data_IF_955383648938
#
_entry.id   IF_955383648938
#
_cell.length_a   1.000
_cell.length_b   1.000
_cell.length_c   1.000
_cell.angle_alpha   90.00
_cell.angle_beta   90.00
_cell.angle_gamma   90.00
#
_symmetry.space_group_name_H-M   'P 1'
#
loop_
_entity.id
_entity.type
_entity.pdbx_description
1 polymer ?
#
# COMPACT_ATOMS: atom_id res chain seq x y z
N UNK A 1 -48.22 2.56 -4.69
CA UNK A 1 -47.66 1.96 -6.15
C UNK A 1 -48.69 0.32 -5.50
N UNK A 2 -48.58 -0.72 -6.16
CA UNK A 2 -49.25 -2.03 -6.45
C UNK A 2 -47.93 -2.70 -5.37
N UNK A 3 -47.78 -3.89 -4.80
CA UNK A 3 -46.84 -4.21 -3.84
C UNK A 3 -45.72 -4.97 -5.41
N UNK A 4 -46.24 -5.12 -6.17
CA UNK A 4 -45.56 -6.14 -7.43
C UNK A 4 -44.89 -4.81 -8.15
N UNK A 5 -45.83 -3.51 -8.07
CA UNK A 5 -44.63 -2.82 -8.90
C UNK A 5 -43.53 -2.10 -8.18
N UNK A 6 -43.46 -1.89 -6.83
CA UNK A 6 -42.70 -1.55 -5.95
C UNK A 6 -41.47 -2.93 -5.55
N UNK A 7 -41.83 -4.42 -5.81
CA UNK A 7 -41.12 -4.91 -5.87
C UNK A 7 -40.27 -5.21 -7.17
N UNK A 8 -40.97 -4.56 -8.65
CA UNK A 8 -40.00 -4.81 -9.58
C UNK A 8 -39.15 -3.70 -9.53
N UNK A 9 -39.19 -2.82 -9.02
CA UNK A 9 -38.28 -1.60 -9.03
C UNK A 9 -37.37 -1.61 -8.03
N UNK A 10 -37.45 -2.30 -6.87
CA UNK A 10 -36.78 -2.91 -5.56
C UNK A 10 -35.81 -3.61 -6.40
N UNK A 11 -35.91 -4.91 -7.38
CA UNK A 11 -35.55 -5.85 -7.63
C UNK A 11 -33.90 -5.51 -9.03
N UNK A 12 -35.02 -4.21 -9.74
CA UNK A 12 -34.23 -3.48 -10.63
C UNK A 12 -33.19 -2.56 -9.94
N UNK A 13 -33.35 -1.50 -8.56
CA UNK A 13 -32.36 -1.38 -8.28
C UNK A 13 -31.12 -2.00 -7.38
N UNK A 14 -31.59 -3.39 -6.72
CA UNK A 14 -30.67 -4.40 -6.48
C UNK A 14 -29.50 -4.70 -7.09
N UNK A 15 -30.08 -5.13 -8.86
CA UNK A 15 -29.35 -5.67 -9.98
C UNK A 15 -28.37 -4.80 -10.23
N UNK A 16 -28.81 -3.02 -10.71
CA UNK A 16 -27.78 -1.95 -10.65
C UNK A 16 -26.75 -2.09 -9.81
N UNK A 17 -26.79 -1.80 -8.46
CA UNK A 17 -26.48 -1.97 -7.05
C UNK A 17 -25.09 -3.51 -7.45
N UNK A 18 -25.35 -4.59 -7.42
CA UNK A 18 -24.94 -5.57 -7.49
C UNK A 18 -23.80 -5.84 -8.84
N UNK A 19 -23.90 -4.97 -9.56
CA UNK A 19 -23.61 -5.20 -10.88
C UNK A 19 -22.15 -4.10 -10.93
N UNK A 20 -22.52 -3.10 -10.32
CA UNK A 20 -21.17 -2.08 -9.81
C UNK A 20 -20.49 -3.15 -8.65
N UNK A 21 -21.16 -3.61 -7.49
CA UNK A 21 -20.40 -4.20 -6.56
C UNK A 21 -19.31 -5.42 -7.46
N UNK A 22 -19.95 -5.95 -7.89
CA UNK A 22 -19.09 -7.12 -8.47
C UNK A 22 -17.98 -6.41 -9.42
N UNK A 23 -18.31 -5.27 -10.78
CA UNK A 23 -17.03 -4.96 -11.10
C UNK A 23 -16.20 -3.86 -10.63
N UNK A 24 -16.53 -3.07 -9.37
CA UNK A 24 -15.18 -2.75 -8.77
C UNK A 24 -14.87 -3.08 -7.31
N UNK A 25 -15.81 -4.26 -7.01
CA UNK A 25 -15.14 -4.98 -5.66
C UNK A 25 -14.50 -6.29 -5.33
N UNK A 26 -15.01 -7.10 -6.48
CA UNK A 26 -15.18 -8.38 -6.71
C UNK A 26 -14.23 -9.32 -7.58
N UNK A 27 -13.86 -8.67 -8.20
CA UNK A 27 -12.83 -8.69 -9.56
C UNK A 27 -12.21 -10.25 -9.49
N UNK A 28 -12.11 -10.77 -10.47
CA UNK A 28 -12.02 -12.32 -11.00
C UNK A 28 -12.38 -13.46 -10.24
N UNK A 29 -13.32 -13.46 -8.95
CA UNK A 29 -13.01 -14.60 -8.22
C UNK A 29 -15.11 -14.76 -7.67
N UNK A 30 -15.11 -13.95 -8.27
CA UNK A 30 -17.03 -14.27 -7.75
C UNK A 30 -17.57 -14.72 -8.99
N UNK A 31 -17.82 -16.78 -9.11
CA UNK A 31 -18.90 -17.05 -9.90
C UNK A 31 -19.82 -15.99 -9.15
N UNK A 32 -20.49 -16.57 -11.12
CA UNK A 32 -21.75 -15.80 -11.69
C UNK A 32 -23.03 -16.20 -10.57
N UNK A 33 -22.21 -17.68 -9.89
CA UNK A 33 -23.50 -18.43 -9.22
C UNK A 33 -23.50 -17.71 -7.70
N UNK A 34 -22.56 -17.24 -7.51
CA UNK A 34 -22.50 -16.45 -6.19
C UNK A 34 -23.41 -15.13 -5.99
N UNK A 35 -22.96 -14.30 -7.21
CA UNK A 35 -24.39 -13.30 -7.28
C UNK A 35 -25.63 -13.26 -7.45
N UNK A 36 -26.29 -14.32 -8.21
CA UNK A 36 -27.25 -15.23 -8.77
C UNK A 36 -27.70 -15.33 -7.26
N UNK A 37 -27.58 -16.23 -6.44
CA UNK A 37 -27.54 -16.13 -5.11
C UNK A 37 -28.35 -15.09 -4.11
N UNK A 38 -27.17 -14.26 -4.50
CA UNK A 38 -27.30 -13.02 -3.57
C UNK A 38 -28.53 -12.33 -4.04
N UNK A 39 -28.64 -12.31 -5.46
CA UNK A 39 -30.03 -11.19 -5.89
C UNK A 39 -31.16 -12.23 -5.59
N UNK A 40 -31.19 -13.45 -6.04
CA UNK A 40 -32.52 -14.46 -5.34
C UNK A 40 -33.02 -13.80 -3.52
N UNK A 41 -32.05 -14.24 -2.98
CA UNK A 41 -31.90 -14.10 -1.40
C UNK A 41 -31.92 -12.87 -1.23
N UNK A 42 -31.70 -11.45 -1.59
CA UNK A 42 -32.04 -10.00 -1.89
C UNK A 42 -33.12 -10.03 -2.12
N UNK A 43 -33.88 -10.60 -3.03
CA UNK A 43 -35.14 -10.29 -3.46
C UNK A 43 -36.18 -10.35 -3.02
N UNK A 44 -36.11 -12.29 -2.03
CA UNK A 44 -36.71 -12.48 -1.36
C UNK A 44 -37.32 -11.93 -0.05
N UNK A 45 -35.90 -11.23 0.70
CA UNK A 45 -35.87 -10.47 1.65
C UNK A 45 -37.16 -9.34 1.91
N UNK A 46 -36.59 -8.38 0.32
CA UNK A 46 -37.38 -7.44 -0.50
C UNK A 46 -38.80 -7.47 -0.21
N UNK A 47 -39.33 -8.78 -0.45
CA UNK A 47 -40.52 -9.36 -1.03
C UNK A 47 -41.10 -9.33 0.49
N UNK A 48 -40.46 -9.98 1.59
CA UNK A 48 -40.56 -10.41 2.88
C UNK A 48 -41.07 -8.83 3.59
N UNK A 49 -40.18 -7.89 3.31
CA UNK A 49 -40.43 -6.47 3.82
C UNK A 49 -41.22 -5.73 3.58
N UNK A 50 -41.28 -5.80 2.53
CA UNK A 50 -42.67 -5.43 1.47
C UNK A 50 -44.14 -5.65 2.32
N UNK A 51 -44.21 -7.39 2.07
CA UNK A 51 -44.98 -7.60 2.81
C UNK A 51 -45.67 -7.03 4.02
N UNK A 52 -44.29 -7.57 4.99
CA UNK A 52 -44.56 -7.25 6.16
C UNK A 52 -44.85 -5.90 6.62
N UNK A 53 -44.69 -4.56 5.80
CA UNK A 53 -44.54 -2.95 6.33
C UNK A 53 -43.24 -2.74 6.66
N UNK A 54 -42.45 -3.33 6.90
CA UNK A 54 -40.92 -3.34 7.53
C UNK A 54 -40.26 -2.45 6.68
N UNK A 55 -39.45 -1.07 7.46
CA UNK A 55 -38.14 -0.57 7.34
C UNK A 55 -37.52 -0.61 6.38
N UNK A 56 -37.63 -0.35 5.22
CA UNK A 56 -36.38 -0.71 3.86
C UNK A 56 -35.01 -0.47 4.67
N UNK A 57 -34.53 -0.17 5.67
CA UNK A 57 -32.93 -0.16 6.56
C UNK A 57 -33.01 -1.55 6.67
N UNK A 58 -34.30 -2.28 7.43
CA UNK A 58 -33.99 -3.16 7.45
C UNK A 58 -33.53 -4.87 6.61
N UNK A 59 -33.89 -4.72 5.42
CA UNK A 59 -33.79 -5.15 4.39
C UNK A 59 -32.37 -5.14 3.61
N UNK A 60 -31.46 -3.69 3.48
CA UNK A 60 -30.63 -3.44 3.27
C UNK A 60 -29.42 -3.86 4.66
N UNK A 61 -29.75 -4.59 5.54
CA UNK A 61 -28.97 -5.08 6.83
C UNK A 61 -28.55 -6.07 6.04
N UNK A 62 -29.88 -7.02 5.68
CA UNK A 62 -29.89 -8.70 5.77
C UNK A 62 -29.15 -9.00 4.68
N UNK A 63 -29.21 -7.80 2.97
CA UNK A 63 -28.02 -7.95 2.40
C UNK A 63 -26.66 -7.90 2.36
N UNK A 64 -26.47 -6.86 2.99
CA UNK A 64 -24.96 -6.50 3.64
C UNK A 64 -24.77 -8.02 4.15
N UNK A 65 -25.49 -8.58 5.49
CA UNK A 65 -25.02 -9.63 6.02
C UNK A 65 -24.91 -11.01 5.34
N UNK A 66 -25.74 -11.23 4.07
CA UNK A 66 -26.08 -12.16 3.10
C UNK A 66 -24.81 -12.17 2.20
N UNK A 67 -24.15 -11.08 1.71
CA UNK A 67 -23.40 -10.70 0.63
C UNK A 67 -21.71 -10.97 1.67
N UNK A 68 -21.82 -10.44 3.01
CA UNK A 68 -20.87 -11.07 3.89
C UNK A 68 -20.28 -12.51 4.27
N UNK A 69 -21.25 -13.26 4.25
CA UNK A 69 -20.99 -14.56 4.27
C UNK A 69 -20.50 -15.00 2.85
N UNK A 70 -21.73 -14.86 1.86
CA UNK A 70 -21.45 -14.95 0.77
C UNK A 70 -19.82 -15.22 -0.11
N UNK A 71 -19.24 -14.35 0.37
CA UNK A 71 -17.79 -13.93 0.01
C UNK A 71 -16.86 -13.67 1.19
N UNK A 72 -17.32 -14.35 1.97
CA UNK A 72 -15.73 -14.70 3.25
C UNK A 72 -15.41 -13.54 3.37
N UNK A 73 -16.21 -12.31 3.61
CA UNK A 73 -15.57 -10.90 3.16
C UNK A 73 -16.29 -10.32 4.81
N UNK A 74 -14.83 -9.86 5.43
CA UNK A 74 -15.45 -8.86 6.90
C UNK A 74 -16.62 -7.76 6.56
N UNK A 75 -17.76 -7.98 7.97
CA UNK A 75 -18.70 -7.51 7.56
C UNK A 75 -18.66 -5.30 7.36
N UNK A 76 -17.56 -5.33 7.79
CA UNK A 76 -17.18 -4.10 8.11
C UNK A 76 -17.09 -3.39 5.83
N UNK A 77 -16.41 -4.06 5.66
CA UNK A 77 -15.58 -3.94 4.47
C UNK A 77 -17.13 -4.05 3.42
N UNK A 78 -18.06 -5.04 3.99
CA UNK A 78 -19.55 -5.00 2.62
C UNK A 78 -20.36 -3.92 3.14
N UNK A 79 -20.40 -3.31 4.21
CA UNK A 79 -21.18 -2.35 4.95
C UNK A 79 -20.76 -0.93 3.98
N UNK A 80 -19.01 -1.15 3.82
CA UNK A 80 -18.36 0.04 3.24
C UNK A 80 -18.64 -0.28 1.47
N UNK A 81 -18.86 -1.05 1.04
CA UNK A 81 -19.12 -1.57 -0.57
C UNK A 81 -20.68 -1.35 -0.86
N UNK A 82 -21.42 -1.86 -0.33
CA UNK A 82 -22.80 -1.63 -0.39
C UNK A 82 -23.32 0.33 -0.17
N UNK A 83 -22.34 0.59 0.86
CA UNK A 83 -23.28 2.34 1.23
C UNK A 83 -22.93 2.75 -0.06
N UNK A 84 -22.00 2.64 -0.86
CA UNK A 84 -20.61 3.62 -2.27
C UNK A 84 -21.83 2.87 -3.25
N UNK A 85 -22.09 1.87 -3.00
CA UNK A 85 -23.21 1.96 -4.37
C UNK A 85 -24.84 2.27 -4.24
N UNK A 86 -24.58 2.12 -3.17
CA UNK A 86 -26.43 2.71 -2.70
C UNK A 86 -26.71 4.25 -2.69
N UNK A 87 -25.27 4.89 -2.61
CA UNK A 87 -24.88 6.45 -2.70
C UNK A 87 -25.12 7.03 -4.17
N UNK A 88 -24.06 6.05 -4.82
CA UNK A 88 -23.90 6.26 -6.41
C UNK A 88 -25.42 6.09 -7.53
N UNK A 89 -26.28 4.94 -7.21
CA UNK A 89 -27.60 4.73 -7.61
C UNK A 89 -28.44 6.28 -7.01
N UNK A 90 -28.48 6.69 -6.24
CA UNK A 90 -29.45 7.43 -5.16
C UNK A 90 -29.02 8.77 -6.38
N UNK A 91 -27.42 8.88 -6.56
CA UNK A 91 -27.12 10.08 -6.99
C UNK A 91 -27.03 10.39 -8.53
N UNK A 92 -27.41 9.08 -9.16
CA UNK A 92 -27.95 8.95 -10.76
C UNK A 92 -29.14 9.31 -10.82
N UNK A 93 -30.11 8.47 -10.25
CA UNK A 93 -31.53 8.82 -10.18
C UNK A 93 -31.92 10.55 -9.66
N UNK A 94 -31.06 10.82 -8.81
CA UNK A 94 -30.99 12.07 -8.51
C UNK A 94 -31.04 13.50 -9.84
N UNK A 95 -30.26 12.76 -10.34
CA UNK A 95 -29.53 13.49 -11.56
C UNK A 95 -30.39 13.74 -12.78
N UNK A 96 -31.06 12.17 -12.97
CA UNK A 96 -31.93 12.29 -13.76
C UNK A 96 -33.79 12.52 -13.45
N UNK A 97 -33.90 12.32 -12.55
CA UNK A 97 -35.29 13.45 -11.56
C UNK A 97 -34.92 14.68 -12.34
N UNK A 98 -33.71 15.42 -11.82
CA UNK A 98 -33.65 17.05 -11.85
C UNK A 98 -33.47 17.01 -13.39
N UNK A 99 -33.00 16.02 -14.52
CA UNK A 99 -32.79 16.38 -16.30
C UNK A 99 -34.14 16.67 -16.48
N UNK A 100 -35.24 15.30 -15.75
CA UNK A 100 -36.42 15.21 -16.40
C UNK A 100 -37.25 16.66 -15.84
N UNK A 101 -37.43 16.92 -14.62
CA UNK A 101 -38.40 18.13 -13.84
C UNK A 101 -37.71 19.30 -14.50
N UNK A 102 -36.34 19.80 -14.90
CA UNK A 102 -35.70 20.69 -15.20
C UNK A 102 -35.77 21.34 -16.30
N UNK A 103 -35.02 20.41 -17.15
CA UNK A 103 -34.60 20.21 -18.36
C UNK A 103 -35.29 19.87 -19.95
N UNK A 104 -36.30 18.86 -19.58
CA UNK A 104 -37.21 18.38 -20.21
C UNK A 104 -39.04 18.50 -20.07
N UNK A 105 -38.90 19.11 -18.80
CA UNK A 105 -40.38 20.07 -18.45
C UNK A 105 -41.76 18.76 -17.88
N UNK A 106 -40.79 17.49 -17.19
CA UNK A 106 -41.64 16.76 -17.70
C UNK A 106 -41.70 16.84 -15.89
N UNK A 107 -43.17 16.69 -15.44
CA UNK A 107 -43.17 16.76 -13.95
C UNK A 107 -43.35 15.30 -13.13
N UNK A 108 -42.12 14.85 -12.34
CA UNK A 108 -41.88 13.61 -11.88
C UNK A 108 -42.99 13.25 -10.90
N UNK A 109 -43.33 12.49 -11.12
CA UNK A 109 -44.89 11.99 -9.75
C UNK A 109 -44.48 10.88 -8.87
N UNK A 110 -42.90 10.14 -9.57
CA UNK A 110 -42.84 9.23 -8.90
C UNK A 110 -43.99 7.71 -9.18
N UNK A 111 -44.30 7.52 -10.37
CA UNK A 111 -45.06 6.38 -10.51
C UNK A 111 -44.21 5.28 -11.32
N UNK A 112 -44.72 3.80 -11.01
CA UNK A 112 -43.83 2.77 -11.31
C UNK A 112 -43.16 3.33 -12.49
N UNK A 113 -43.76 2.96 -13.79
CA UNK A 113 -43.20 3.35 -15.15
C UNK A 113 -42.31 4.72 -14.91
N UNK A 114 -42.14 5.87 -14.45
CA UNK A 114 -41.27 6.69 -14.38
C UNK A 114 -39.72 6.15 -13.53
N UNK A 115 -40.21 5.75 -12.05
CA UNK A 115 -39.50 4.65 -11.53
C UNK A 115 -38.80 3.82 -12.46
N UNK A 116 -39.02 2.82 -12.66
CA UNK A 116 -38.92 2.09 -13.66
C UNK A 116 -37.73 2.32 -15.10
N UNK A 117 -38.36 3.20 -15.60
CA UNK A 117 -37.41 3.77 -16.89
C UNK A 117 -36.24 4.48 -16.22
N UNK A 118 -36.15 5.44 -15.32
CA UNK A 118 -34.92 5.87 -14.81
C UNK A 118 -33.96 4.68 -14.43
N UNK A 119 -34.04 3.49 -13.45
CA UNK A 119 -33.62 2.47 -13.10
C UNK A 119 -33.05 1.81 -14.33
N UNK A 120 -33.97 1.82 -15.22
CA UNK A 120 -33.49 0.82 -16.78
C UNK A 120 -32.19 1.77 -17.10
N UNK A 121 -32.70 2.76 -17.19
CA UNK A 121 -31.74 3.76 -17.89
C UNK A 121 -30.45 3.66 -17.28
N UNK A 122 -30.19 4.16 -16.14
CA UNK A 122 -29.24 4.15 -14.80
C UNK A 122 -28.10 2.63 -15.39
N UNK A 123 -28.97 1.49 -15.23
CA UNK A 123 -28.65 -0.14 -16.14
C UNK A 123 -27.70 0.35 -17.07
N UNK A 124 -28.12 0.76 -18.07
CA UNK A 124 -27.62 0.75 -19.35
C UNK A 124 -26.76 1.64 -19.16
N UNK A 125 -26.78 2.77 -18.71
CA UNK A 125 -25.86 3.64 -18.88
C UNK A 125 -24.49 3.48 -18.06
N UNK A 126 -24.72 2.63 -17.12
CA UNK A 126 -23.62 1.88 -16.26
C UNK A 126 -22.82 0.82 -17.11
N UNK A 127 -23.61 -0.29 -17.72
CA UNK A 127 -22.74 -1.40 -18.32
C UNK A 127 -22.47 -0.71 -19.48
N UNK A 128 -22.69 0.65 -20.25
CA UNK A 128 -22.12 1.23 -21.15
C UNK A 128 -20.85 1.89 -21.08
N UNK A 129 -21.24 2.89 -20.06
CA UNK A 129 -19.77 3.63 -19.44
C UNK A 129 -18.62 2.60 -18.83
N UNK A 130 -18.78 1.25 -18.89
CA UNK A 130 -18.04 0.64 -18.06
C UNK A 130 -17.55 0.00 -19.46
N UNK A 131 -18.11 -0.56 -20.39
CA UNK A 131 -17.39 -1.48 -21.66
C UNK A 131 -16.72 -0.43 -22.46
N UNK A 132 -16.89 0.71 -22.16
CA UNK A 132 -16.01 1.91 -23.67
C UNK A 132 -15.19 2.75 -22.79
N UNK A 133 -15.26 2.97 -21.68
CA UNK A 133 -14.11 4.09 -20.75
C UNK A 133 -13.44 3.02 -19.59
N UNK A 134 -14.31 1.95 -18.75
CA UNK A 134 -13.81 1.66 -17.35
C UNK A 134 -12.60 -0.05 -17.70
N UNK A 135 -13.18 0.02 -18.72
CA UNK A 135 -12.76 -1.63 -19.12
C UNK A 135 -11.46 -1.77 -19.12
N UNK A 136 -11.01 -0.70 -19.57
CA UNK A 136 -9.10 -0.69 -19.58
C UNK A 136 -8.29 0.06 -18.20
N UNK A 137 -9.00 0.94 -18.25
CA UNK A 137 -8.59 2.15 -16.80
C UNK A 137 -8.61 1.11 -15.42
N UNK A 138 -7.38 0.67 -15.26
CA UNK A 138 -7.33 0.28 -13.78
C UNK A 138 -7.36 1.49 -12.77
N UNK A 139 -8.34 1.52 -12.00
CA UNK A 139 -8.54 2.65 -10.85
C UNK A 139 -7.63 1.61 -10.12
N UNK A 140 -6.27 1.87 -9.78
CA UNK A 140 -5.76 1.38 -8.76
C UNK A 140 -6.10 2.30 -7.36
N UNK A 141 -6.68 2.43 -6.57
CA UNK A 141 -6.73 2.73 -5.08
C UNK A 141 -5.35 1.88 -4.55
N UNK A 142 -4.07 2.70 -4.29
CA UNK A 142 -3.30 2.29 -4.11
C UNK A 142 -3.50 2.22 -2.25
N UNK A 143 -3.10 1.17 -1.28
CA UNK A 143 -3.32 0.89 -0.06
C UNK A 143 -3.70 1.98 0.82
N UNK A 144 -5.27 1.71 0.47
CA UNK A 144 -5.79 2.93 0.97
C UNK A 144 -5.60 2.35 2.48
N UNK A 145 -5.91 3.39 3.79
CA UNK A 145 -6.09 2.90 4.62
C UNK A 145 -7.09 2.77 5.70
N UNK A 146 -7.75 1.72 5.54
CA UNK A 146 -8.72 0.65 6.05
C UNK A 146 -9.69 1.61 7.17
N UNK A 147 -8.94 2.66 7.46
CA UNK A 147 -10.08 3.72 9.05
C UNK A 147 -10.27 4.90 8.48
N UNK A 148 -9.93 5.15 7.34
CA UNK A 148 -10.03 6.60 6.47
C UNK A 148 -10.82 6.17 5.29
N UNK A 149 -11.27 5.33 4.64
CA UNK A 149 -12.40 4.80 3.99
C UNK A 149 -13.54 4.35 4.82
N UNK A 150 -13.44 4.23 5.91
CA UNK A 150 -14.18 3.75 6.84
C UNK A 150 -15.20 5.02 7.30
N UNK A 151 -14.56 6.05 7.88
CA UNK A 151 -15.04 7.00 7.88
C UNK A 151 -15.35 7.50 6.85
N UNK A 152 -15.18 7.61 5.50
CA UNK A 152 -15.67 8.66 4.54
C UNK A 152 -17.28 7.66 4.33
N UNK A 153 -17.18 6.49 4.63
CA UNK A 153 -18.57 5.98 4.09
C UNK A 153 -19.33 6.15 5.64
N UNK A 154 -19.21 5.78 6.33
CA UNK A 154 -19.93 6.40 7.38
C UNK A 154 -20.67 7.51 7.77
N UNK A 155 -19.57 8.61 7.40
CA UNK A 155 -20.28 10.05 6.79
C UNK A 155 -20.91 10.15 6.01
N UNK A 156 -20.91 9.52 4.41
CA UNK A 156 -21.58 9.58 3.57
C UNK A 156 -23.08 8.49 3.57
N UNK A 157 -22.63 7.87 4.15
CA UNK A 157 -23.82 6.80 4.76
C UNK A 157 -25.16 7.28 5.39
N UNK A 158 -24.59 7.76 6.39
CA UNK A 158 -25.08 8.88 7.14
C UNK A 158 -26.11 9.96 6.42
N UNK A 159 -25.75 10.92 5.18
CA UNK A 159 -26.09 11.44 4.18
C UNK A 159 -27.31 10.25 3.78
N UNK A 160 -26.98 9.42 3.17
CA UNK A 160 -28.31 8.72 2.08
C UNK A 160 -28.96 8.27 2.96
N UNK A 161 -29.23 7.97 3.93
CA UNK A 161 -29.91 7.25 5.15
C UNK A 161 -30.76 8.28 5.44
N UNK A 162 -30.52 9.40 5.89
CA UNK A 162 -30.99 10.78 6.04
C UNK A 162 -31.53 10.88 4.90
N UNK A 163 -31.54 11.20 3.87
CA UNK A 163 -31.95 11.41 2.41
C UNK A 163 -33.01 10.62 2.15
N UNK A 164 -32.84 9.20 2.21
CA UNK A 164 -33.73 8.38 2.14
C UNK A 164 -35.05 8.50 3.20
N UNK A 165 -35.03 8.02 4.50
CA UNK A 165 -35.42 9.05 5.65
C UNK A 165 -36.67 10.16 5.12
N UNK A 166 -35.81 10.93 5.03
CA UNK A 166 -37.04 12.16 4.01
C UNK A 166 -37.51 12.03 3.18
N UNK A 167 -36.98 10.89 2.17
CA UNK A 167 -37.89 10.17 1.11
C UNK A 167 -39.10 9.60 1.62
N UNK A 168 -38.92 8.36 2.52
CA UNK A 168 -40.49 7.84 3.17
C UNK A 168 -40.83 8.57 3.79
N UNK A 169 -40.59 9.66 4.55
CA UNK A 169 -41.79 10.57 5.72
C UNK A 169 -42.42 11.45 4.97
N UNK A 170 -42.23 12.39 3.80
CA UNK A 170 -42.17 13.19 2.55
C UNK A 170 -41.73 13.25 1.43
N UNK A 171 -41.18 12.70 0.22
CA UNK A 171 -41.23 12.79 -0.71
C UNK A 171 -40.80 14.43 -1.39
N UNK A 172 -42.62 14.38 -1.49
CA UNK A 172 -42.48 16.15 -1.58
C UNK A 172 -41.83 17.49 -1.09
N UNK A 173 -41.25 17.25 -0.02
CA UNK A 173 -39.98 18.28 0.29
C UNK A 173 -38.63 17.92 -0.53
N UNK A 174 -38.17 17.02 -1.24
CA UNK A 174 -36.86 16.50 -2.05
C UNK A 174 -37.22 17.16 -3.33
N UNK A 175 -38.39 17.08 -3.60
CA UNK A 175 -38.94 16.87 -5.41
C UNK A 175 -39.50 18.54 -5.54
N UNK A 176 -39.71 19.16 -4.41
CA UNK A 176 -39.79 20.75 -4.71
C UNK A 176 -38.53 21.10 -4.18
N UNK A 177 -37.78 20.75 -3.68
CA UNK A 177 -35.80 21.30 -3.88
C UNK A 177 -35.45 20.55 -4.95
N UNK A 178 -35.93 19.90 -5.29
CA UNK A 178 -34.45 18.46 -6.34
C UNK A 178 -33.35 19.47 -6.61
N UNK A 179 -32.91 20.71 -7.28
CA UNK A 179 -31.59 21.16 -7.80
C UNK A 179 -31.02 21.07 -6.04
N UNK A 180 -31.81 22.07 -5.58
CA UNK A 180 -31.12 22.83 -3.74
C UNK A 180 -30.54 21.22 -3.72
N UNK A 181 -31.36 20.17 -3.68
CA UNK A 181 -30.96 19.11 -2.76
C UNK A 181 -29.66 18.53 -3.52
N UNK A 182 -29.46 18.29 -5.22
CA UNK A 182 -28.69 18.04 -5.82
C UNK A 182 -27.44 18.57 -5.40
N UNK A 183 -27.13 19.89 -5.61
CA UNK A 183 -25.92 20.82 -5.16
C UNK A 183 -25.37 20.53 -4.22
N UNK A 184 -26.26 20.37 -3.10
CA UNK A 184 -25.82 20.13 -1.57
C UNK A 184 -24.76 18.78 -1.94
N UNK A 185 -25.83 17.45 -2.20
CA UNK A 185 -25.13 16.48 -2.35
C UNK A 185 -23.80 15.95 -3.04
N UNK A 186 -23.72 16.88 -4.03
CA UNK A 186 -22.66 17.11 -5.12
C UNK A 186 -21.17 18.08 -4.75
N UNK A 187 -21.65 18.97 -3.58
CA UNK A 187 -20.64 19.71 -2.93
C UNK A 187 -20.18 18.93 -2.07
N UNK A 188 -20.75 18.58 -1.12
CA UNK A 188 -19.96 17.24 0.11
C UNK A 188 -19.48 16.54 -0.64
N UNK A 189 -20.14 15.32 -1.90
CA UNK A 189 -19.07 14.83 -2.31
C UNK A 189 -17.80 15.24 -2.63
N UNK A 190 -17.86 15.92 -3.39
CA UNK A 190 -16.60 16.92 -3.78
C UNK A 190 -15.55 17.41 -2.52
N UNK A 191 -16.19 18.15 -1.71
CA UNK A 191 -15.36 18.61 -0.57
C UNK A 191 -14.50 17.20 -0.03
N UNK A 192 -15.52 16.03 0.20
CA UNK A 192 -14.91 14.58 0.49
C UNK A 192 -13.70 13.98 -0.15
N UNK A 193 -13.95 14.05 -1.87
CA UNK A 193 -12.99 13.61 -2.76
C UNK A 193 -12.05 14.50 -2.61
N UNK A 194 -11.86 16.07 -2.15
CA UNK A 194 -10.58 17.02 -1.78
C UNK A 194 -10.10 16.52 -0.40
N UNK A 195 -10.53 16.20 0.64
CA UNK A 195 -10.41 15.88 1.52
C UNK A 195 -9.64 14.72 2.13
N UNK A 196 -10.10 13.42 1.05
CA UNK A 196 -9.68 12.49 0.87
C UNK A 196 -7.77 12.63 0.41
N UNK A 197 -8.09 13.28 -1.03
CA UNK A 197 -6.39 13.59 -1.39
C UNK A 197 -5.16 14.47 -0.55
N UNK A 198 -6.11 15.51 0.02
CA UNK A 198 -5.54 15.97 1.42
C UNK A 198 -4.65 14.77 2.23
N UNK A 199 -5.36 14.38 2.83
CA UNK A 199 -5.25 13.04 3.26
C UNK A 199 -4.03 12.27 3.03
N UNK A 200 -4.54 11.63 1.58
CA UNK A 200 -3.28 10.44 1.18
C UNK A 200 -1.95 11.45 1.14
N UNK A 201 -1.79 12.60 0.75
CA UNK A 201 -0.73 13.46 0.33
C UNK A 201 0.34 13.87 1.64
N UNK A 202 -0.72 14.02 2.92
CA UNK A 202 -0.66 14.56 4.83
C UNK A 202 0.68 12.92 4.73
N UNK A 203 -0.19 11.73 4.47
CA UNK A 203 0.43 10.17 4.63
C UNK A 203 1.55 9.86 4.39
N UNK A 204 1.85 10.19 3.08
CA UNK A 204 2.99 10.25 2.16
C UNK A 204 4.12 11.06 2.97
N UNK A 205 3.77 12.01 3.29
CA UNK A 205 5.19 13.33 3.27
C UNK A 205 4.97 12.87 5.15
N UNK A 206 4.07 12.15 5.82
CA UNK A 206 4.56 11.51 6.98
C UNK A 206 5.80 10.60 6.95
N UNK A 207 5.54 9.39 6.29
CA UNK A 207 6.75 8.57 5.74
C UNK A 207 8.01 9.11 5.59
N UNK A 208 7.96 10.18 4.62
CA UNK A 208 9.43 10.61 4.57
C UNK A 208 9.76 11.38 5.40
N UNK A 209 9.19 11.61 6.13
CA UNK A 209 9.81 12.59 7.45
C UNK A 209 10.40 11.66 8.62
N UNK A 210 9.40 10.57 8.71
CA UNK A 210 9.75 9.38 9.63
C UNK A 210 11.04 8.75 9.27
N UNK A 211 11.38 9.08 8.13
CA UNK A 211 12.21 7.77 7.13
C UNK A 211 13.92 8.92 7.44
N UNK A 212 13.56 10.37 7.16
CA UNK A 212 14.69 11.23 7.13
C UNK A 212 14.73 11.51 8.77
N UNK A 213 13.94 11.21 9.39
CA UNK A 213 14.16 11.30 11.19
C UNK A 213 14.90 10.56 11.56
N UNK A 214 15.01 9.29 10.65
CA UNK A 214 15.84 7.90 11.17
C UNK A 214 16.78 7.81 11.13
N UNK A 215 17.13 8.45 9.69
CA UNK A 215 18.40 8.64 8.96
C UNK A 215 19.86 9.80 9.26
N UNK A 216 19.08 10.86 10.08
CA UNK A 216 19.73 11.91 10.41
C UNK A 216 20.66 11.97 11.52
N UNK A 217 20.34 11.42 12.34
CA UNK A 217 21.56 11.18 13.44
C UNK A 217 22.80 10.24 13.10
N UNK A 218 22.35 9.15 12.28
CA UNK A 218 23.51 8.47 10.98
C UNK A 218 24.02 9.26 10.29
N UNK A 219 23.80 10.27 9.75
CA UNK A 219 24.09 11.03 8.87
C UNK A 219 25.33 12.12 9.68
N UNK A 220 24.49 12.20 11.09
CA UNK A 220 25.41 13.15 11.60
C UNK A 220 26.63 12.67 12.28
N UNK A 221 26.47 10.97 12.55
CA UNK A 221 27.60 9.84 13.07
C UNK A 221 28.26 9.88 11.77
N UNK A 222 28.30 9.68 10.92
CA UNK A 222 29.21 9.79 9.37
C UNK A 222 29.58 11.00 9.42
N UNK A 223 29.60 11.85 9.69
CA UNK A 223 29.51 13.37 9.27
C UNK A 223 31.14 13.59 10.73
N UNK A 224 30.35 12.93 11.84
CA UNK A 224 31.85 13.35 12.42
C UNK A 224 32.64 11.99 12.51
N UNK A 225 32.62 10.64 11.86
CA UNK A 225 33.18 9.79 11.54
C UNK A 225 34.75 10.72 10.41
N UNK A 226 34.14 11.01 9.82
CA UNK A 226 34.59 11.59 8.67
C UNK A 226 35.72 12.58 9.12
N UNK A 227 34.75 13.51 9.98
CA UNK A 227 36.05 14.76 10.80
C UNK A 227 36.96 14.09 11.62
N UNK A 228 36.65 13.04 12.47
CA UNK A 228 37.66 12.63 12.98
C UNK A 228 38.73 12.18 12.11
N UNK A 229 38.44 10.94 11.20
CA UNK A 229 39.22 10.72 9.81
C UNK A 229 40.27 11.54 9.01
N UNK A 230 39.44 12.79 8.98
CA UNK A 230 40.39 14.13 8.29
C UNK A 230 41.22 14.41 9.40
N UNK A 231 41.04 14.81 10.80
CA UNK A 231 41.68 15.17 11.69
C UNK A 231 43.02 13.98 11.89
N UNK A 232 42.98 12.97 11.86
CA UNK A 232 44.33 11.64 11.97
C UNK A 232 44.54 11.58 10.56
N UNK A 233 44.27 11.89 9.12
CA UNK A 233 44.39 12.04 7.70
C UNK A 233 45.67 13.32 7.89
N UNK A 234 45.40 14.75 8.84
CA UNK A 234 46.36 15.61 8.75
C UNK A 234 47.39 15.23 10.26
N UNK A 235 47.18 14.50 10.67
CA UNK A 235 47.78 13.90 11.87
C UNK A 235 48.95 13.33 11.26
N UNK A 236 48.75 12.58 10.15
CA UNK A 236 49.73 11.31 9.65
C UNK A 236 50.41 12.50 8.52
N UNK A 237 49.68 12.71 8.36
CA UNK A 237 50.81 14.20 6.92
C UNK A 237 51.72 15.08 7.94
N UNK A 238 51.17 15.72 8.82
CA UNK A 238 52.12 16.16 9.94
C UNK A 238 53.69 15.25 10.39
N UNK A 239 53.00 13.82 11.11
CA UNK A 239 53.92 12.94 11.31
C UNK A 239 54.94 12.71 10.42
N UNK A 240 54.48 12.42 9.09
CA UNK A 240 55.29 12.51 7.42
C UNK A 240 56.14 13.74 7.78
N UNK A 241 55.86 14.91 7.64
CA UNK A 241 56.60 16.31 7.75
C UNK A 241 57.58 15.81 8.87
N UNK A 242 57.56 15.59 9.84
CA UNK A 242 58.44 15.65 11.06
C UNK A 242 60.06 14.42 10.56
N UNK A 243 58.93 13.67 10.55
CA UNK A 243 60.14 12.44 10.01
C UNK A 243 60.64 13.18 9.20
N UNK A 244 60.57 13.61 7.79
CA UNK A 244 61.17 14.58 6.97
C UNK A 244 62.08 15.60 7.38
N UNK A 245 61.56 16.34 8.33
CA UNK A 245 62.35 17.23 8.93
C UNK A 245 63.67 16.76 9.92
N UNK A 246 63.58 16.03 10.87
CA UNK A 246 63.94 15.58 12.09
C UNK A 246 64.96 13.73 11.17
N UNK A 247 64.24 13.12 10.80
CA UNK A 247 65.28 11.43 10.37
C UNK A 247 66.16 12.25 9.81
N UNK A 248 67.39 11.41 9.67
CA UNK A 248 68.52 11.35 8.92
C UNK A 248 68.08 10.80 7.44
N UNK A 249 68.45 10.44 6.34
CA UNK A 249 68.76 9.99 5.34
C UNK A 249 68.42 8.33 5.19
N UNK A 250 69.49 7.72 6.10
CA UNK A 250 69.49 6.38 6.48
C UNK A 250 68.27 5.93 7.15
N UNK A 251 67.72 6.39 7.75
CA UNK A 251 66.52 6.24 8.79
C UNK A 251 65.29 6.43 8.20
N UNK A 252 65.00 7.62 7.54
CA UNK A 252 63.72 8.23 7.22
C UNK A 252 62.80 6.89 6.10
N UNK A 253 63.47 6.22 5.25
CA UNK A 253 63.31 5.00 4.60
C UNK A 253 62.38 4.05 5.56
N UNK A 254 63.06 3.51 6.60
CA UNK A 254 62.61 2.47 7.33
C UNK A 254 61.10 2.81 8.41
N UNK A 255 61.17 4.13 8.92
CA UNK A 255 60.16 4.79 9.35
C UNK A 255 59.16 4.87 8.80
N UNK A 256 59.48 5.30 7.77
CA UNK A 256 58.06 5.81 6.39
C UNK A 256 57.48 4.60 6.41
N UNK A 257 58.27 3.55 6.44
CA UNK A 257 57.61 1.99 5.76
C UNK A 257 56.97 1.27 7.17
N UNK A 258 57.37 1.38 8.04
CA UNK A 258 56.91 0.91 9.31
C UNK A 258 55.54 1.54 9.88
N UNK A 259 55.35 2.83 9.74
CA UNK A 259 54.43 3.77 9.94
C UNK A 259 53.26 3.57 8.69
N UNK A 260 53.38 3.74 7.87
CA UNK A 260 52.62 3.54 6.49
C UNK A 260 52.18 2.03 6.01
N UNK A 261 53.02 1.27 6.63
CA UNK A 261 52.63 0.06 6.91
C UNK A 261 51.03 -0.33 7.76
N UNK A 262 52.01 0.55 9.08
CA UNK A 262 50.80 0.12 10.18
C UNK A 262 49.47 0.87 10.02
N UNK A 263 49.40 2.23 9.52
CA UNK A 263 47.98 2.83 8.99
C UNK A 263 47.35 1.94 7.64
N UNK A 264 47.62 0.92 6.81
CA UNK A 264 47.16 0.54 6.27
C UNK A 264 46.27 -1.09 6.48
N UNK A 265 46.13 -1.18 7.63
CA UNK A 265 45.76 -2.30 8.12
C UNK A 265 43.80 -2.02 8.66
N UNK A 266 43.41 -1.02 8.69
CA UNK A 266 41.97 0.06 9.08
C UNK A 266 40.92 0.33 8.84
N UNK A 267 41.20 0.67 7.31
CA UNK A 267 40.69 2.13 6.72
C UNK A 267 39.83 1.85 5.58
N UNK A 268 39.72 0.76 4.89
CA UNK A 268 38.55 0.41 3.79
C UNK A 268 37.38 0.76 3.54
N UNK A 269 36.75 0.07 4.43
CA UNK A 269 35.30 -0.46 4.28
C UNK A 269 34.14 1.03 4.64
N UNK A 270 34.84 1.94 4.64
CA UNK A 270 34.51 3.51 5.27
C UNK A 270 34.37 4.35 3.66
N UNK A 271 35.44 4.01 3.03
CA UNK A 271 36.10 5.12 1.98
C UNK A 271 35.11 4.76 0.96
N UNK A 272 34.80 3.56 0.91
CA UNK A 272 33.61 3.06 -0.21
C UNK A 272 32.22 3.49 -0.05
N UNK A 273 31.97 3.50 1.02
CA UNK A 273 30.76 4.23 1.10
C UNK A 273 30.19 5.64 1.25
N UNK A 274 31.58 6.42 0.39
CA UNK A 274 30.96 7.72 0.65
C UNK A 274 30.54 8.12 -0.95
N UNK A 275 31.28 6.78 -1.78
CA UNK A 275 30.47 7.24 -3.10
C UNK A 275 29.24 6.40 -3.36
N UNK A 276 28.42 6.13 -2.62
CA UNK A 276 27.09 5.99 -2.25
C UNK A 276 26.50 7.13 -2.83
N UNK A 277 25.56 7.41 -3.47
CA UNK A 277 24.51 8.21 -3.97
C UNK A 277 23.64 8.60 -2.65
N UNK A 278 22.94 7.73 -2.85
CA UNK A 278 21.38 7.41 -2.33
C UNK A 278 21.72 7.54 -0.69
N UNK A 279 21.27 8.79 0.19
CA UNK A 279 21.79 9.01 1.44
C UNK A 279 21.13 7.92 2.04
N UNK A 280 19.72 7.34 1.93
CA UNK A 280 19.21 6.15 3.02
C UNK A 280 20.17 4.63 2.90
N UNK A 281 20.38 4.64 1.25
CA UNK A 281 21.11 3.09 1.27
C UNK A 281 22.45 3.48 1.78
N UNK A 282 23.02 4.78 1.75
CA UNK A 282 24.91 4.67 3.04
C UNK A 282 24.81 5.04 4.00
N UNK A 283 23.29 5.53 4.40
CA UNK A 283 23.08 5.11 6.16
C UNK A 283 23.04 3.72 6.38
N UNK A 284 22.10 2.96 5.71
CA UNK A 284 22.24 1.82 6.02
C UNK A 284 22.74 1.04 5.98
N UNK A 285 24.13 0.53 4.78
CA UNK A 285 25.44 0.42 4.90
C UNK A 285 25.96 0.61 6.03
N UNK A 286 26.58 1.74 6.49
CA UNK A 286 27.22 1.88 7.60
C UNK A 286 27.00 1.80 8.43
N UNK A 287 25.38 1.92 9.28
CA UNK A 287 25.28 1.14 9.99
C UNK A 287 25.28 -0.67 10.08
N UNK A 288 25.52 -1.23 9.01
CA UNK A 288 25.51 -2.84 8.62
C UNK A 288 27.29 -2.87 8.81
N UNK A 289 27.84 -1.99 8.28
CA UNK A 289 29.69 -2.85 8.33
C UNK A 289 29.96 -2.37 9.82
N UNK A 290 28.95 -1.31 10.83
CA UNK A 290 29.53 -1.25 12.24
C UNK A 290 28.90 -2.14 12.68
N UNK A 291 27.64 -2.89 12.63
CA UNK A 291 27.30 -4.26 13.02
C UNK A 291 27.99 -5.42 12.84
N UNK A 292 28.14 -5.52 11.67
CA UNK A 292 29.59 -6.31 11.03
C UNK A 292 31.16 -6.39 11.62
N UNK A 293 31.47 -5.12 12.13
CA UNK A 293 32.52 -5.40 13.02
C UNK A 293 32.22 -5.90 14.57
N UNK A 294 31.08 -5.27 14.84
CA UNK A 294 31.01 -5.78 16.72
C UNK A 294 30.37 -6.92 16.81
N UNK A 295 30.31 -7.78 15.70
CA UNK A 295 29.57 -9.43 15.77
C UNK A 295 30.41 -10.20 14.93
N UNK A 296 31.59 -9.57 14.19
CA UNK A 296 32.29 -10.63 13.26
C UNK A 296 31.78 -10.90 12.43
N UNK A 297 30.89 -10.22 11.65
CA UNK A 297 30.42 -11.13 10.14
C UNK A 297 31.40 -10.28 9.35
N UNK A 298 31.46 -10.96 8.49
CA UNK A 298 32.11 -10.73 7.13
C UNK A 298 31.06 -10.26 6.32
N UNK A 299 31.04 -8.95 5.96
CA UNK A 299 29.86 -8.36 5.64
C UNK A 299 30.58 -7.63 4.54
N UNK A 300 30.30 -8.04 2.85
CA UNK A 300 30.14 -7.30 1.34
C UNK A 300 29.36 -6.92 0.61
N UNK A 301 29.49 -5.59 0.30
CA UNK A 301 28.51 -5.18 -0.64
C UNK A 301 29.54 -4.71 -2.01
N UNK A 302 27.89 -4.55 -3.18
CA UNK A 302 28.43 -4.11 -4.40
C UNK A 302 27.30 -2.92 -4.58
N UNK A 303 27.78 -1.92 -5.08
CA UNK A 303 26.47 -0.84 -4.91
C UNK A 303 26.92 0.06 -6.03
N UNK A 304 25.90 -0.18 -7.26
CA UNK A 304 25.51 0.94 -7.91
C UNK A 304 24.62 1.71 -8.28
N UNK A 305 25.35 3.48 -8.37
CA UNK A 305 24.42 4.22 -8.18
C UNK A 305 23.23 4.41 -9.23
N UNK A 306 22.03 5.36 -8.63
CA UNK A 306 20.92 5.97 -9.45
C UNK A 306 20.01 4.72 -9.73
N UNK A 307 20.31 3.48 -9.89
CA UNK A 307 19.35 2.22 -9.94
C UNK A 307 18.09 2.33 -9.24
N UNK A 308 17.60 2.63 -8.15
CA UNK A 308 17.05 2.26 -7.29
C UNK A 308 16.09 3.15 -6.59
N UNK A 309 16.10 4.81 -7.30
CA UNK A 309 15.69 6.07 -7.13
C UNK A 309 14.85 6.32 -7.87
N UNK A 310 14.77 5.90 -9.25
CA UNK A 310 13.31 6.02 -10.36
C UNK A 310 12.69 4.55 -10.13
N UNK A 311 13.12 4.13 -8.97
CA UNK A 311 11.48 2.92 -9.03
C UNK A 311 11.28 3.07 -7.77
N UNK A 312 12.07 3.28 -6.62
CA UNK A 312 11.64 3.14 -5.31
C UNK A 312 12.15 4.38 -4.37
N UNK A 313 10.91 4.50 -3.59
CA UNK A 313 11.10 6.14 -2.76
C UNK A 313 12.34 5.35 -1.70
N UNK A 314 12.50 6.49 -0.48
CA UNK A 314 13.31 6.24 0.27
C UNK A 314 12.79 5.27 1.17
N UNK A 315 11.61 5.73 2.05
CA UNK A 315 11.12 4.91 2.71
C UNK A 315 10.89 3.41 2.46
N UNK A 316 10.53 2.95 0.59
CA UNK A 316 10.65 1.69 0.30
C UNK A 316 11.92 1.05 0.40
N UNK A 317 13.25 1.82 0.35
CA UNK A 317 14.68 1.49 -0.20
C UNK A 317 14.92 0.80 1.68
N UNK A 318 14.25 1.82 2.46
CA UNK A 318 14.71 1.58 4.06
C UNK A 318 13.95 0.37 4.34
N UNK A 319 12.49 0.43 3.76
CA UNK A 319 11.88 -1.13 4.31
C UNK A 319 12.03 -2.23 3.89
N UNK A 320 12.96 -2.52 2.04
CA UNK A 320 13.52 -3.53 1.87
C UNK A 320 14.44 -3.83 2.46
N UNK A 321 15.44 -2.90 2.75
CA UNK A 321 16.73 -3.35 2.77
C UNK A 321 17.17 -4.07 4.12
N UNK A 322 15.97 -2.94 5.45
CA UNK A 322 16.60 -3.43 6.56
C UNK A 322 15.64 -4.47 7.08
N UNK A 323 14.73 -4.99 6.56
CA UNK A 323 13.83 -5.90 6.54
C UNK A 323 14.60 -7.12 6.32
N UNK A 324 15.15 -7.51 5.32
CA UNK A 324 16.07 -8.46 4.68
C UNK A 324 17.75 -8.17 5.28
N UNK A 325 18.20 -6.78 5.27
CA UNK A 325 19.34 -7.17 6.05
C UNK A 325 19.44 -8.08 7.56
N UNK A 326 18.40 -6.65 8.43
CA UNK A 326 18.02 -7.41 9.72
C UNK A 326 17.86 -9.31 10.00
N UNK A 327 16.94 -9.43 9.00
CA UNK A 327 17.42 -11.07 9.06
C UNK A 327 18.29 -11.96 8.65
N UNK A 328 18.90 -11.24 7.41
CA UNK A 328 20.36 -12.13 7.09
C UNK A 328 21.28 -11.99 8.63
N UNK A 329 21.74 -10.63 9.22
CA UNK A 329 22.55 -10.48 10.21
C UNK A 329 21.59 -11.61 11.48
N UNK A 330 20.58 -11.15 11.50
CA UNK A 330 20.06 -12.34 12.33
C UNK A 330 20.53 -13.75 12.84
N UNK A 331 20.05 -14.54 11.72
CA UNK A 331 20.27 -15.83 11.32
C UNK A 331 21.98 -15.92 11.08
N UNK A 332 22.47 -15.67 10.37
CA UNK A 332 23.98 -15.71 10.73
C UNK A 332 24.63 -15.46 12.12
N UNK A 333 24.35 -14.42 13.04
CA UNK A 333 24.90 -14.74 13.93
C UNK A 333 24.43 -16.06 15.07
N UNK A 334 23.50 -16.86 14.38
CA UNK A 334 23.42 -18.03 15.01
C UNK A 334 24.30 -19.47 14.86
N UNK A 335 25.29 -18.63 13.70
CA UNK A 335 26.69 -19.41 13.22
C UNK A 335 27.64 -19.49 14.20
N UNK A 336 28.28 -20.38 14.54
CA UNK A 336 29.58 -20.45 15.49
C UNK A 336 30.36 -19.77 14.57
N UNK A 337 30.72 -20.08 13.59
CA UNK A 337 31.99 -19.43 12.45
C UNK A 337 31.78 -19.48 11.24
N UNK A 338 32.43 -19.07 10.42
CA UNK A 338 32.24 -18.34 9.18
C UNK A 338 31.03 -17.02 8.89
N UNK A 339 30.65 -16.12 9.17
CA UNK A 339 29.51 -15.71 9.35
C UNK A 339 29.70 -14.21 8.37
N UNK A 340 28.82 -14.98 6.84
CA UNK A 340 29.16 -14.09 5.53
C UNK A 340 27.85 -13.93 5.14
N UNK A 341 27.84 -12.36 5.08
CA UNK A 341 26.75 -11.65 4.22
C UNK A 341 26.87 -10.46 3.11
N UNK A 342 26.04 -10.72 2.11
CA UNK A 342 26.54 -10.11 0.85
C UNK A 342 25.51 -9.19 0.35
N UNK A 343 25.45 -8.16 0.04
CA UNK A 343 24.49 -7.68 -0.60
C UNK A 343 25.12 -6.68 -2.17
N UNK A 344 24.50 -6.93 -3.30
CA UNK A 344 24.50 -6.58 -4.41
C UNK A 344 23.28 -5.91 -5.10
N UNK A 345 23.50 -4.40 -5.03
CA UNK A 345 22.80 -3.45 -5.90
C UNK A 345 23.22 -3.11 -7.25
N UNK A 346 22.49 -3.80 -7.97
CA UNK A 346 22.98 -3.79 -9.87
C UNK A 346 21.81 -3.54 -10.53
N UNK A 347 22.27 -3.11 -12.09
CA UNK A 347 21.55 -3.19 -13.43
C UNK A 347 22.63 -4.19 -13.55
N UNK A 348 21.37 -5.26 -14.34
CA UNK A 348 21.72 -6.41 -15.36
C UNK A 348 20.45 -6.55 -16.16
N UNK A 349 21.18 -6.56 -17.46
CA UNK A 349 20.18 -6.73 -18.08
C UNK A 349 18.56 -5.26 -18.48
N UNK A 350 19.26 -4.48 -18.20
CA UNK A 350 18.07 -3.33 -17.57
C UNK A 350 16.86 -3.77 -16.79
N UNK A 351 17.34 -4.66 -15.91
CA UNK A 351 16.49 -4.91 -14.66
C UNK A 351 17.35 -4.66 -13.40
N UNK A 352 16.56 -3.42 -12.68
CA UNK A 352 17.36 -3.29 -11.16
C UNK A 352 17.46 -4.30 -10.04
N UNK A 353 18.28 -4.82 -9.99
CA UNK A 353 18.50 -6.10 -9.02
C UNK A 353 19.30 -5.18 -7.16
N UNK A 354 18.03 -5.99 -6.63
CA UNK A 354 18.40 -5.90 -5.17
C UNK A 354 18.80 -7.39 -4.16
N UNK A 355 20.32 -7.89 -4.67
CA UNK A 355 20.27 -9.34 -3.87
C UNK A 355 21.05 -9.17 -2.45
N UNK A 356 20.57 -10.34 -1.65
CA UNK A 356 21.39 -10.17 -0.10
C UNK A 356 21.11 -11.94 -0.26
N UNK A 357 22.23 -11.95 0.02
CA UNK A 357 23.06 -13.88 0.64
C UNK A 357 23.16 -13.68 1.88
N UNK A 358 23.12 -14.83 2.59
CA UNK A 358 23.38 -14.91 4.02
C UNK A 358 23.95 -17.22 3.75
N UNK A 359 24.96 -17.10 4.79
CA UNK A 359 24.93 -18.39 5.02
C UNK A 359 24.71 -18.90 6.40
N UNK A 360 23.44 -18.02 6.47
CA UNK A 360 22.75 -18.86 8.13
C UNK A 360 22.18 -20.33 8.00
N UNK A 361 21.11 -20.78 8.91
CA UNK A 361 20.48 -21.62 8.47
C UNK A 361 19.29 -21.59 7.61
N UNK A 362 19.44 -22.76 6.60
CA UNK A 362 18.44 -23.25 5.78
C UNK A 362 17.07 -22.48 5.99
N UNK A 363 16.24 -22.04 5.27
CA UNK A 363 14.83 -22.24 5.55
C UNK A 363 14.32 -23.70 4.78
N UNK A 364 13.32 -24.16 5.93
CA UNK A 364 12.70 -25.40 5.50
C UNK A 364 11.52 -25.06 4.59
N UNK A 365 11.88 -25.95 3.08
CA UNK A 365 11.04 -26.00 2.17
C UNK A 365 9.31 -25.97 2.09
N UNK A 366 8.97 -25.88 3.15
CA UNK A 366 7.40 -25.80 3.21
C UNK A 366 7.42 -23.84 4.12
N UNK A 367 8.08 -23.20 4.12
CA UNK A 367 7.92 -22.11 4.87
C UNK A 367 8.33 -21.21 3.48
N UNK A 368 8.84 -21.47 2.75
CA UNK A 368 9.02 -20.83 1.31
C UNK A 368 7.83 -20.32 1.06
N UNK A 369 6.79 -20.91 0.66
CA UNK A 369 5.48 -20.16 0.39
C UNK A 369 4.63 -19.32 1.55
N UNK A 370 4.71 -19.80 2.34
CA UNK A 370 4.40 -18.73 4.25
C UNK A 370 5.16 -17.67 4.39
N UNK A 371 6.51 -17.33 3.87
CA UNK A 371 7.30 -16.59 4.19
C UNK A 371 7.02 -15.14 4.20
N UNK A 372 6.37 -14.79 2.94
CA UNK A 372 5.72 -14.05 3.03
C UNK A 372 4.28 -12.89 3.23
N UNK A 373 3.41 -14.24 3.75
CA UNK A 373 2.11 -14.11 4.35
C UNK A 373 2.73 -13.61 5.30
N UNK A 374 1.19 -12.41 5.25
CA UNK A 374 0.96 -11.41 6.93
C UNK A 374 0.78 -12.08 7.90
N UNK A 375 2.11 -12.27 8.95
CA UNK A 375 1.95 -12.19 10.02
C UNK A 375 2.77 -13.31 10.58
N UNK A 376 3.11 -14.60 9.54
CA UNK A 376 3.98 -15.45 9.80
C UNK A 376 5.74 -15.37 10.45
N UNK A 377 5.72 -15.70 11.40
CA UNK A 377 7.22 -15.92 11.89
C UNK A 377 7.74 -17.41 12.58
N UNK A 378 8.72 -17.96 12.05
CA UNK A 378 9.67 -19.07 12.70
C UNK A 378 10.22 -18.38 14.34
N UNK A 379 10.24 -17.47 14.52
CA UNK A 379 10.79 -16.63 15.80
C UNK A 379 9.87 -16.58 16.41
N UNK A 380 9.71 -16.73 18.42
CA UNK A 380 8.85 -16.16 19.40
C UNK A 380 8.53 -15.09 19.51
N UNK A 381 7.61 -14.19 19.85
CA UNK A 381 7.44 -13.08 20.18
C UNK A 381 6.20 -11.86 19.62
N UNK A 382 5.66 -11.06 19.99
CA UNK A 382 3.56 -10.69 19.84
C UNK A 382 4.21 -9.82 18.75
N UNK A 383 5.36 -9.08 18.23
CA UNK A 383 5.59 -8.04 17.08
C UNK A 383 6.27 -8.72 15.53
N UNK A 384 6.43 -10.27 15.72
CA UNK A 384 7.05 -10.32 14.56
C UNK A 384 6.34 -11.33 13.38
N UNK A 385 6.90 -11.17 11.88
CA UNK A 385 6.06 -11.28 11.18
C UNK A 385 5.05 -10.70 10.20
N UNK A 386 6.01 -9.46 10.00
CA UNK A 386 5.51 -8.43 9.08
C UNK A 386 6.24 -8.03 8.15
N UNK A 387 7.93 -7.87 8.59
CA UNK A 387 8.78 -7.06 7.47
C UNK A 387 8.79 -8.09 6.32
N UNK A 388 8.67 -9.63 6.09
CA UNK A 388 9.24 -9.88 4.62
C UNK A 388 7.36 -9.75 3.83
N UNK A 389 6.49 -9.78 4.52
CA UNK A 389 4.93 -9.16 3.93
C UNK A 389 5.60 -8.06 3.66
N UNK A 390 5.92 -6.95 4.21
CA UNK A 390 5.62 -5.57 3.91
C UNK A 390 6.79 -5.25 2.25
N UNK A 391 8.05 -6.34 2.87
CA UNK A 391 8.89 -6.23 1.38
C UNK A 391 8.14 -6.68 0.39
N UNK A 392 7.48 -8.18 0.43
CA UNK A 392 6.61 -8.22 -0.84
C UNK A 392 5.68 -7.44 -1.40
N UNK A 393 4.50 -6.88 -0.56
CA UNK A 393 3.95 -5.71 -0.52
C UNK A 393 4.99 -4.73 -1.03
N UNK A 394 5.70 -4.24 -1.05
CA UNK A 394 6.60 -3.17 -1.88
C UNK A 394 6.52 -3.43 -2.99
N UNK A 395 7.33 -4.70 -3.48
CA UNK A 395 8.03 -5.47 -4.63
C UNK A 395 6.24 -5.35 -5.52
N UNK A 396 5.28 -6.14 -5.37
CA UNK A 396 4.35 -6.44 -5.88
C UNK A 396 3.64 -4.80 -6.41
N UNK A 397 3.83 -3.74 -5.39
CA UNK A 397 3.44 -2.27 -5.86
C UNK A 397 4.21 -1.52 -6.85
N UNK A 398 4.84 -2.04 -6.77
CA UNK A 398 6.22 -1.45 -8.09
C UNK A 398 6.52 -2.38 -9.06
N UNK A 399 6.01 -3.10 -9.01
CA UNK A 399 5.86 -4.23 -10.66
C UNK A 399 6.72 -4.72 -10.35
N UNK A 400 7.41 -5.08 -9.32
CA UNK A 400 9.00 -6.44 -9.24
C UNK A 400 8.46 -7.54 -9.14
N UNK A 401 9.39 -8.59 -9.07
CA UNK A 401 9.34 -9.90 -8.79
C UNK A 401 10.57 -10.29 -7.61
N UNK A 402 9.88 -10.92 -6.38
CA UNK A 402 10.86 -11.32 -5.26
C UNK A 402 10.94 -12.75 -5.44
N UNK A 403 12.29 -13.10 -5.19
CA UNK A 403 12.32 -14.86 -5.47
C UNK A 403 13.24 -14.93 -4.09
N UNK A 404 13.04 -16.43 -3.27
CA UNK A 404 14.13 -16.94 -2.04
C UNK A 404 14.21 -18.39 -2.41
N UNK A 405 15.29 -18.44 -2.80
CA UNK A 405 16.13 -19.72 -3.22
C UNK A 405 17.47 -20.26 -2.28
N UNK A 406 18.14 -21.25 -2.55
CA UNK A 406 19.16 -21.54 -1.78
C UNK A 406 20.18 -22.14 -2.93
N UNK A 407 21.18 -21.59 -2.55
CA UNK A 407 22.26 -21.82 -3.55
C UNK A 407 23.75 -21.71 -3.01
N UNK A 408 24.61 -22.91 -3.03
CA UNK A 408 25.87 -22.86 -2.72
C UNK A 408 25.86 -22.62 -1.19
N UNK A 409 25.00 -23.30 -0.26
CA UNK A 409 25.20 -23.34 1.11
C UNK A 409 24.68 -21.18 1.54
N UNK A 410 24.25 -20.74 0.87
CA UNK A 410 23.57 -19.10 1.01
C UNK A 410 21.97 -19.40 0.89
N UNK A 411 21.64 -18.68 1.58
CA UNK A 411 19.68 -18.30 1.55
C UNK A 411 20.45 -16.61 0.25
N UNK A 412 19.27 -16.86 -0.64
CA UNK A 412 19.89 -15.77 -1.26
C UNK A 412 18.13 -14.91 -1.62
N UNK A 413 17.43 -13.61 -1.32
CA UNK A 413 16.44 -13.29 -1.34
C UNK A 413 17.34 -12.36 -2.79
N UNK A 414 16.72 -12.36 -3.93
CA UNK A 414 16.31 -11.23 -5.20
C UNK A 414 15.24 -10.90 -6.02
N UNK A 415 15.12 -9.29 -5.57
CA UNK A 415 14.26 -8.43 -6.14
C UNK A 415 14.46 -8.02 -7.30
N UNK A 416 14.31 -8.15 -8.54
CA UNK A 416 13.89 -7.88 -9.86
C UNK A 416 12.76 -6.83 -10.19
N UNK A 417 12.77 -5.13 -10.01
CA UNK A 417 12.69 -4.49 -10.74
C UNK A 417 12.54 -4.29 -12.37
#
# INVERSE_FOLDING_TARGET
>A
MNIVEDFIVSILELILIMYLWNKFCLRDKSSIYKNIVILVLSSGVISVCIYMNLNVIFSYLIIIFIGSITYEKNIFKTILEFCIFLAMDMMLQLIDVCILTNLIGIKYKANFNQNASIVLFNLTFVVALYNLVLKNKRIYVKHINKRLIGCFIVNYGLYITISKLIWEYDKNIILRHVFSYATILTVIFLIQVYLYRYIIKVTEYKKELEVRNKYLPIIESITEDIRTRQHDFKNYINTINGFIQICSKDELMDRLKEYIGNLNSSNKDIEDIMYINNTVVKAIIYSKVREAQKYNIDFSYNIENNFLEDILKDYEISNILNNILNNAFEVVREQENNRIVILNILCENNNNIIEIRNNGKHIESNDFYNIFKKGFSTKSGTKRGYGLYNVKKIVDLNKGKIQLFSENNFTIFKILF
#
